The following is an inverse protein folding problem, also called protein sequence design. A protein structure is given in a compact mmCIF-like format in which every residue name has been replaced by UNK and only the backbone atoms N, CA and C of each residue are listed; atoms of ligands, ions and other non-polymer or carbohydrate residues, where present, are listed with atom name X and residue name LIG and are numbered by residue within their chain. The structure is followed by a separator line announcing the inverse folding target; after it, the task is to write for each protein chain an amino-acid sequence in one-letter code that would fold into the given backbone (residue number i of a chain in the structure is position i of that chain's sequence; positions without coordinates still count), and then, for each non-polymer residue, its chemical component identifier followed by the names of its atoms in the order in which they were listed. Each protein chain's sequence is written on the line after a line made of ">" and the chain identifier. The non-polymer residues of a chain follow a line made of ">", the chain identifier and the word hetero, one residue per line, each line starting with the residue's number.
data_IF_271612773134
#
_entry.id   IF_271612773134
#
_cell.length_a   1.000
_cell.length_b   1.000
_cell.length_c   1.000
_cell.angle_alpha   90.00
_cell.angle_beta   90.00
_cell.angle_gamma   90.00
#
_symmetry.space_group_name_H-M   'P 1'
#
loop_
_entity.id
_entity.type
_entity.pdbx_description
1 polymer ?
#
# COMPACT_ATOMS: atom_id res chain seq x y z
N UNK A 1 18.94 -64.09 -24.63
CA UNK A 1 18.54 -64.19 -23.51
C UNK A 1 17.82 -62.87 -22.68
N UNK A 2 17.43 -62.25 -22.03
CA UNK A 2 15.87 -63.05 -21.92
C UNK A 2 14.93 -62.05 -21.49
N UNK A 3 13.72 -62.22 -21.67
CA UNK A 3 12.59 -61.30 -20.67
C UNK A 3 12.72 -60.05 -20.08
N UNK A 4 11.90 -58.82 -20.38
CA UNK A 4 10.16 -58.71 -20.44
C UNK A 4 9.97 -57.89 -19.21
N UNK A 5 9.28 -57.12 -19.02
CA UNK A 5 8.30 -56.38 -18.13
C UNK A 5 8.39 -54.39 -18.36
N UNK A 6 7.66 -54.33 -18.99
CA UNK A 6 6.40 -54.06 -18.59
C UNK A 6 6.06 -53.79 -17.09
N UNK A 7 5.81 -52.70 -16.71
CA UNK A 7 4.72 -52.49 -15.56
C UNK A 7 3.94 -50.95 -16.03
N UNK A 8 2.70 -51.35 -16.16
CA UNK A 8 1.62 -49.83 -16.12
C UNK A 8 1.31 -49.42 -14.50
N UNK A 9 0.43 -48.37 -14.97
CA UNK A 9 0.05 -47.77 -13.86
C UNK A 9 0.86 -47.22 -12.59
N UNK A 10 0.06 -45.61 -12.28
CA UNK A 10 -1.37 -45.29 -12.05
C UNK A 10 -1.33 -43.72 -12.06
N UNK A 11 -2.04 -43.65 -13.10
CA UNK A 11 -2.42 -41.64 -13.51
C UNK A 11 -3.56 -41.54 -12.12
N UNK A 12 -3.12 -41.35 -11.02
CA UNK A 12 -3.60 -40.72 -9.89
C UNK A 12 -4.19 -39.09 -10.73
N UNK A 13 -5.54 -39.08 -10.67
CA UNK A 13 -6.50 -38.29 -10.83
C UNK A 13 -6.49 -37.27 -10.16
N UNK A 14 -5.95 -36.23 -10.16
CA UNK A 14 -6.51 -35.64 -8.85
C UNK A 14 -7.32 -34.66 -9.22
N UNK A 15 -8.83 -35.13 -9.08
CA UNK A 15 -9.65 -34.29 -9.06
C UNK A 15 -9.66 -33.15 -8.59
N UNK A 16 -9.21 -31.99 -9.24
CA UNK A 16 -9.83 -30.62 -8.99
C UNK A 16 -10.89 -30.48 -9.02
N UNK A 17 -11.36 -30.36 -7.66
CA UNK A 17 -12.84 -29.50 -7.31
C UNK A 17 -12.58 -28.77 -7.55
N UNK A 18 -14.01 -27.55 -8.99
CA UNK A 18 -13.97 -26.50 -9.17
C UNK A 18 -14.59 -25.94 -7.37
N UNK A 19 -13.68 -26.06 -6.52
CA UNK A 19 -14.65 -24.71 -5.32
C UNK A 19 -14.77 -23.46 -6.19
N UNK A 20 -15.74 -23.23 -6.38
CA UNK A 20 -15.98 -22.06 -6.62
C UNK A 20 -15.68 -21.32 -6.08
N UNK A 21 -14.25 -20.14 -6.32
CA UNK A 21 -14.06 -18.99 -6.06
C UNK A 21 -14.43 -17.70 -5.81
N UNK A 22 -15.43 -18.20 -4.64
CA UNK A 22 -16.42 -16.40 -4.61
C UNK A 22 -15.36 -16.00 -4.82
N UNK A 23 -15.20 -15.28 -5.98
CA UNK A 23 -14.31 -14.16 -5.64
C UNK A 23 -14.81 -12.90 -4.59
N UNK A 24 -13.86 -13.11 -3.40
CA UNK A 24 -14.09 -11.85 -2.69
C UNK A 24 -14.09 -10.82 -3.02
N UNK A 25 -15.47 -9.97 -3.22
CA UNK A 25 -15.18 -8.63 -3.31
C UNK A 25 -14.07 -8.13 -3.04
N UNK A 26 -13.65 -7.32 -4.21
CA UNK A 26 -12.73 -6.54 -3.77
C UNK A 26 -13.12 -5.54 -1.99
N UNK A 27 -12.20 -5.92 -0.98
CA UNK A 27 -12.52 -5.09 -0.13
C UNK A 27 -12.89 -3.46 -0.24
N UNK A 28 -14.04 -2.73 0.24
CA UNK A 28 -14.17 -1.50 -0.77
C UNK A 28 -12.84 -0.83 -0.07
N UNK A 29 -12.20 0.00 -0.78
CA UNK A 29 -11.11 1.20 -0.42
C UNK A 29 -11.77 2.05 0.43
N UNK A 30 -11.00 1.64 1.62
CA UNK A 30 -11.02 2.82 2.64
C UNK A 30 -10.37 3.81 2.57
N UNK A 31 -9.75 3.92 1.69
CA UNK A 31 -8.30 5.16 1.70
C UNK A 31 -8.99 6.57 1.56
N UNK A 32 -8.06 7.20 2.26
CA UNK A 32 -8.83 8.42 2.24
C UNK A 32 -7.74 8.93 1.57
N UNK A 33 -8.09 9.70 0.43
CA UNK A 33 -7.54 10.28 -1.17
C UNK A 33 -7.43 11.75 -0.36
N UNK A 34 -5.70 12.37 -0.86
CA UNK A 34 -5.19 13.44 -0.27
C UNK A 34 -4.77 13.11 1.38
N UNK A 35 -5.18 12.45 1.65
CA UNK A 35 -4.22 12.31 2.90
C UNK A 35 -3.34 10.68 3.63
N UNK A 36 -2.44 11.25 3.99
CA UNK A 36 -0.62 10.65 3.81
C UNK A 36 -0.54 10.91 5.90
N UNK A 37 0.06 9.70 6.13
CA UNK A 37 0.83 9.62 7.51
C UNK A 37 2.54 9.38 6.47
N UNK A 38 3.26 10.91 6.81
CA UNK A 38 4.71 10.96 6.67
C UNK A 38 5.80 10.47 8.08
N UNK A 39 6.25 9.96 7.68
CA UNK A 39 7.35 9.43 8.87
C UNK A 39 8.79 10.41 8.77
N UNK A 40 8.96 11.43 9.25
CA UNK A 40 10.03 12.44 9.13
C UNK A 40 11.58 11.99 9.46
N UNK A 41 12.56 12.75 9.50
CA UNK A 41 13.79 12.51 10.05
C UNK A 41 13.90 12.91 11.42
N UNK A 42 14.68 12.40 12.53
CA UNK A 42 15.12 13.46 13.75
C UNK A 42 15.09 14.54 13.23
N UNK A 43 14.62 15.57 13.59
CA UNK A 43 15.28 17.07 14.09
C UNK A 43 14.85 17.72 12.04
N UNK A 44 14.03 17.20 11.06
CA UNK A 44 13.46 17.63 10.28
C UNK A 44 12.93 19.03 10.09
N UNK A 45 12.89 19.66 9.12
CA UNK A 45 12.20 21.11 8.73
C UNK A 45 10.76 20.81 8.66
N UNK A 46 9.62 20.87 9.03
CA UNK A 46 8.55 20.12 8.69
C UNK A 46 8.08 21.94 7.33
N UNK A 47 8.71 22.84 7.78
CA UNK A 47 8.45 23.77 6.63
C UNK A 47 9.07 23.41 4.93
N UNK A 48 10.29 22.75 5.09
CA UNK A 48 10.65 22.32 3.69
C UNK A 48 9.77 21.01 3.16
N UNK A 49 9.29 20.29 4.15
CA UNK A 49 8.32 18.99 3.58
C UNK A 49 6.87 19.52 2.98
N UNK A 50 6.42 20.72 3.95
CA UNK A 50 5.40 21.49 3.37
C UNK A 50 5.97 22.09 1.73
N UNK A 51 6.88 22.96 1.17
CA UNK A 51 7.11 23.50 0.24
C UNK A 51 7.58 22.10 -0.83
N UNK A 52 7.83 21.26 -0.58
CA UNK A 52 7.86 20.17 -1.51
C UNK A 52 6.96 19.84 -2.13
N UNK A 53 5.49 19.75 -1.67
CA UNK A 53 3.99 19.28 -1.91
C UNK A 53 3.20 20.48 -1.97
N UNK A 54 3.70 21.52 -2.31
CA UNK A 54 3.14 22.95 -2.48
C UNK A 54 2.11 22.74 -4.34
N UNK A 55 2.86 21.75 -4.84
CA UNK A 55 2.19 21.75 -6.37
C UNK A 55 0.63 21.37 -6.40
N UNK A 56 0.54 20.16 -5.19
CA UNK A 56 -0.62 19.42 -4.51
C UNK A 56 -2.06 20.62 -3.65
N UNK A 57 -1.04 21.58 -3.66
CA UNK A 57 -2.11 22.69 -3.00
C UNK A 57 -2.15 21.91 -1.29
N UNK A 58 -0.84 21.87 -0.23
CA UNK A 58 -1.04 21.38 0.94
C UNK A 58 -2.24 22.25 1.55
N UNK A 59 -2.57 21.21 2.18
CA UNK A 59 -4.52 21.92 3.01
C UNK A 59 -3.64 21.81 4.62
N UNK A 60 -3.35 21.05 5.28
CA UNK A 60 -3.02 21.06 6.46
C UNK A 60 -1.27 19.72 6.52
N UNK A 61 -0.39 20.12 7.55
CA UNK A 61 0.93 19.19 7.48
C UNK A 61 0.82 19.69 9.49
N UNK A 62 0.38 18.59 10.09
CA UNK A 62 0.43 18.47 11.67
C UNK A 62 1.23 17.42 12.00
N UNK A 63 2.16 17.69 13.14
CA UNK A 63 2.36 16.27 13.82
C UNK A 63 1.03 15.33 14.47
N UNK A 64 1.84 14.32 14.56
CA UNK A 64 0.43 13.29 15.01
C UNK A 64 1.00 12.90 16.27
N UNK A 65 2.55 11.76 16.12
CA UNK A 65 2.98 11.26 17.30
C UNK A 65 4.53 11.37 16.86
N UNK A 66 5.41 11.23 17.54
CA UNK A 66 6.90 11.02 17.55
C UNK A 66 7.02 11.37 16.27
N UNK A 67 7.81 11.39 15.11
CA UNK A 67 8.44 11.28 13.41
C UNK A 67 7.25 11.46 13.12
N UNK A 68 5.97 11.24 13.39
CA UNK A 68 4.69 10.89 12.28
C UNK A 68 3.95 12.33 12.32
N UNK A 69 4.05 12.49 11.09
CA UNK A 69 3.05 13.63 10.79
C UNK A 69 1.65 13.39 9.91
N UNK A 70 1.08 13.80 9.91
CA UNK A 70 -0.01 13.86 8.57
C UNK A 70 -0.46 15.08 8.10
N UNK A 71 0.28 15.03 6.36
CA UNK A 71 -0.12 15.43 5.11
C UNK A 71 -1.28 15.83 4.79
N UNK A 72 -2.08 16.42 4.89
CA UNK A 72 -3.40 17.06 3.80
C UNK A 72 -3.18 17.47 2.91
N UNK A 73 -3.78 16.81 1.17
CA UNK A 73 -3.75 18.15 0.03
C UNK A 73 -4.92 18.11 -0.63
N UNK A 74 -5.12 19.26 -1.57
CA UNK A 74 -6.54 19.29 -1.36
C UNK A 74 -6.50 18.41 -3.08
N UNK A 75 -5.31 17.81 -3.86
CA UNK A 75 -5.11 17.86 -4.80
C UNK A 75 -4.73 16.13 -4.45
N UNK A 76 -4.67 14.72 -5.14
CA UNK A 76 -4.44 13.47 -4.56
C UNK A 76 -3.57 13.51 -5.82
N UNK A 77 -2.13 13.55 -5.94
CA UNK A 77 -1.34 13.10 -6.86
C UNK A 77 -1.55 11.37 -6.75
N UNK A 78 -1.53 10.59 -5.61
CA UNK A 78 -1.34 9.59 -5.43
C UNK A 78 -0.25 8.82 -5.04
N UNK A 79 -0.51 7.66 -3.94
CA UNK A 79 0.87 7.03 -3.49
C UNK A 79 2.01 7.16 -3.86
N UNK A 80 2.24 7.15 -5.57
CA UNK A 80 3.33 6.66 -5.59
C UNK A 80 4.04 7.72 -6.64
N UNK A 81 3.19 8.65 -6.79
CA UNK A 81 3.77 10.40 -6.90
C UNK A 81 4.12 10.74 -5.42
N UNK A 82 3.28 10.59 -4.31
CA UNK A 82 3.77 11.22 -3.18
C UNK A 82 5.24 10.56 -2.85
N UNK A 83 5.44 9.42 -2.88
CA UNK A 83 7.02 8.76 -2.72
C UNK A 83 7.90 9.06 -3.74
N UNK A 84 7.68 9.44 -4.88
CA UNK A 84 8.63 10.19 -6.07
C UNK A 84 8.72 11.61 -5.39
N UNK A 85 8.60 12.49 -5.00
CA UNK A 85 8.31 13.66 -4.81
C UNK A 85 8.48 13.95 -2.87
N UNK A 86 8.49 13.28 -2.91
CA UNK A 86 9.25 12.62 -1.15
C UNK A 86 10.27 13.72 -0.88
N UNK A 87 11.37 14.70 0.05
CA UNK A 87 11.62 15.27 0.41
C UNK A 87 12.99 14.36 0.74
N UNK A 88 14.17 14.39 0.90
CA UNK A 88 14.81 13.48 1.71
C UNK A 88 14.82 13.24 3.36
N UNK A 89 14.01 14.20 3.87
CA UNK A 89 13.69 14.39 4.85
C UNK A 89 12.57 13.38 5.27
N UNK A 90 12.00 12.77 4.39
CA UNK A 90 10.60 11.77 4.34
C UNK A 90 11.55 10.07 4.39
N UNK A 91 11.33 9.83 5.33
CA UNK A 91 11.62 8.19 5.72
C UNK A 91 11.02 7.42 5.30
N UNK A 92 9.49 7.47 5.15
CA UNK A 92 8.16 7.10 4.78
C UNK A 92 7.07 7.38 4.82
N UNK A 93 6.15 6.88 4.01
CA UNK A 93 4.75 7.42 3.42
C UNK A 93 3.60 6.04 3.59
N UNK A 94 3.11 6.59 3.93
CA UNK A 94 1.76 5.58 3.91
C UNK A 94 0.74 6.36 4.28
N UNK A 95 -0.68 5.33 3.26
CA UNK A 95 -1.87 6.43 2.82
C UNK A 95 -2.65 6.44 4.23
N UNK A 96 -3.58 6.92 4.39
CA UNK A 96 -4.52 6.99 5.59
C UNK A 96 -5.92 6.38 5.14
N UNK A 97 -6.49 5.56 5.76
CA UNK A 97 -7.80 5.01 5.68
C UNK A 97 -8.49 5.44 6.90
N UNK A 98 -10.10 4.97 6.80
CA UNK A 98 -11.29 5.30 7.04
C UNK A 98 -11.27 3.79 8.31
N UNK A 99 -11.21 4.08 9.42
CA UNK A 99 -11.48 3.16 10.34
C UNK A 99 -12.97 2.83 10.51
N UNK A 100 -13.90 1.92 10.36
CA UNK A 100 -15.26 1.82 10.77
C UNK A 100 -15.29 0.70 11.82
N UNK A 101 -15.73 1.27 13.04
CA UNK A 101 -16.04 0.59 14.30
C UNK A 101 -17.03 -0.71 13.90
N UNK A 102 -16.55 -2.17 13.89
CA UNK A 102 -17.60 -3.18 13.73
C UNK A 102 -18.76 -3.41 14.80
#
# INVERSE_FOLDING_TARGET
>A
MLRAALAALASGGCSARPGAGVAAAPAPDTRLPGEYILTLRPHADPEAVRAAFREHEVVDLRPVTGPHYLLRLRRDPGLDAIRSIAPPEVLAVQPSYAYRPQ
#
